data_IF_371163430632
#
_entry.id   IF_371163430632
#
_cell.length_a   1.000
_cell.length_b   1.000
_cell.length_c   1.000
_cell.angle_alpha   90.00
_cell.angle_beta   90.00
_cell.angle_gamma   90.00
#
_symmetry.space_group_name_H-M   'P 1'
#
loop_
_entity.id
_entity.type
_entity.pdbx_description
1 polymer ?
#
# COMPACT_ATOMS: atom_id res chain seq x y z
N UNK A 1 9.98 2.27 14.12
CA UNK A 1 8.77 2.91 13.08
C UNK A 1 8.03 1.64 13.12
N UNK A 2 7.06 1.63 13.68
CA UNK A 2 5.61 0.60 13.45
C UNK A 2 4.63 1.23 12.85
N UNK A 3 4.59 2.32 12.50
CA UNK A 3 3.52 3.15 11.82
C UNK A 3 3.29 3.19 10.31
N UNK A 4 4.54 4.20 10.30
CA UNK A 4 5.10 5.04 8.36
C UNK A 4 5.26 3.90 7.66
N UNK A 5 5.88 2.45 7.89
CA UNK A 5 6.13 1.97 6.86
C UNK A 5 4.76 1.06 6.48
N UNK A 6 4.23 -0.16 7.11
CA UNK A 6 3.09 -0.70 6.88
C UNK A 6 1.87 0.42 7.29
N UNK A 7 1.75 1.39 7.40
CA UNK A 7 0.41 2.18 7.23
C UNK A 7 0.53 3.54 6.17
N UNK A 8 2.06 3.27 5.64
CA UNK A 8 1.76 4.59 4.64
C UNK A 8 2.49 4.15 3.81
N UNK A 9 3.99 3.46 3.59
CA UNK A 9 5.01 3.10 2.18
C UNK A 9 4.41 2.16 1.78
N UNK A 10 3.66 0.71 2.35
CA UNK A 10 3.36 -0.24 1.92
C UNK A 10 1.97 -0.27 1.17
N UNK A 11 1.26 0.79 1.52
CA UNK A 11 0.02 0.91 0.64
C UNK A 11 0.25 1.98 -0.37
N UNK A 12 1.00 2.84 -0.18
CA UNK A 12 1.73 2.95 -1.93
C UNK A 12 2.85 2.38 -2.85
N UNK A 13 3.34 1.29 -2.37
CA UNK A 13 4.13 0.41 -3.10
C UNK A 13 2.81 0.00 -3.53
N UNK A 14 1.94 -0.76 -2.55
CA UNK A 14 1.11 -1.62 -3.20
C UNK A 14 0.01 -1.24 -4.40
N UNK A 15 -0.22 -0.22 -3.83
CA UNK A 15 -0.40 0.99 -5.00
C UNK A 15 -0.30 0.98 -6.32
N UNK A 16 0.78 1.21 -6.12
CA UNK A 16 2.08 1.70 -7.49
C UNK A 16 1.92 0.23 -8.19
N UNK A 17 2.31 -0.90 -7.68
CA UNK A 17 1.88 -2.24 -8.94
C UNK A 17 0.89 -2.51 -8.52
N UNK A 18 -0.15 -2.16 -9.08
CA UNK A 18 -1.68 -2.92 -9.11
C UNK A 18 -1.35 -1.50 -10.29
N UNK A 19 -1.10 -0.65 -9.97
CA UNK A 19 -1.54 0.85 -11.45
C UNK A 19 -0.63 0.62 -12.18
N UNK A 20 0.64 0.25 -12.06
CA UNK A 20 1.62 0.26 -12.96
C UNK A 20 2.65 1.93 -12.88
N UNK A 21 2.43 1.60 -11.33
CA UNK A 21 3.23 3.45 -11.35
C UNK A 21 4.94 2.42 -10.70
N UNK A 22 5.61 2.95 -11.60
CA UNK A 22 6.89 2.70 -10.55
C UNK A 22 7.16 3.19 -9.36
N UNK A 23 7.89 2.62 -8.52
CA UNK A 23 7.89 3.20 -6.66
C UNK A 23 9.20 2.67 -6.31
N UNK A 24 10.49 2.59 -6.76
CA UNK A 24 11.36 1.94 -6.47
C UNK A 24 12.37 2.32 -5.17
N UNK A 25 12.24 3.70 -5.29
CA UNK A 25 12.80 4.15 -3.84
C UNK A 25 12.15 3.67 -2.60
N UNK A 26 10.72 3.71 -2.59
CA UNK A 26 9.63 3.43 -1.70
C UNK A 26 9.92 1.74 -1.02
N UNK A 27 9.38 1.28 -2.12
CA UNK A 27 10.51 -0.55 -2.22
C UNK A 27 11.34 -0.24 -1.45
N UNK A 28 12.38 0.47 -1.92
CA UNK A 28 13.85 0.05 -0.72
C UNK A 28 13.99 0.87 0.37
N UNK A 29 12.98 1.87 0.57
CA UNK A 29 13.02 1.72 2.44
C UNK A 29 12.39 0.77 2.75
N UNK A 30 11.07 0.37 2.48
CA UNK A 30 10.70 -0.83 3.13
C UNK A 30 11.42 -1.38 3.22
N UNK A 31 12.34 -1.88 2.29
CA UNK A 31 13.20 -3.24 2.40
C UNK A 31 14.17 -3.00 3.46
N UNK A 32 14.67 -2.02 3.51
CA UNK A 32 15.74 -1.37 4.48
C UNK A 32 15.26 -1.71 6.36
N UNK A 33 13.79 -1.24 6.20
CA UNK A 33 13.11 -1.12 7.27
C UNK A 33 12.79 -2.57 7.67
N UNK A 34 12.53 -3.46 6.77
CA UNK A 34 11.98 -4.73 7.22
C UNK A 34 13.02 -5.75 7.61
N UNK A 35 14.34 -5.12 7.15
CA UNK A 35 15.82 -5.51 7.68
C UNK A 35 16.17 -5.17 8.97
N UNK A 36 16.01 -4.07 9.33
CA UNK A 36 16.09 -3.47 10.74
C UNK A 36 15.36 -3.59 11.81
N UNK A 37 14.26 -4.13 11.25
CA UNK A 37 13.53 -4.56 12.41
C UNK A 37 13.17 -6.37 12.50
N UNK A 38 13.53 -6.51 11.44
CA UNK A 38 13.38 -8.46 11.51
C UNK A 38 11.87 -8.62 11.52
N UNK A 39 11.13 -7.40 10.50
CA UNK A 39 9.57 -7.78 10.02
C UNK A 39 9.38 -7.60 8.35
N UNK A 40 8.66 -8.52 7.59
CA UNK A 40 8.20 -8.01 6.79
C UNK A 40 7.33 -7.47 6.33
N UNK A 41 7.65 -6.44 5.99
CA UNK A 41 6.43 -5.31 6.19
C UNK A 41 5.42 -5.46 4.44
N UNK A 42 6.11 -6.04 3.89
CA UNK A 42 5.61 -6.27 2.56
C UNK A 42 4.25 -7.51 3.03
N UNK A 43 4.54 -8.44 3.56
CA UNK A 43 3.73 -9.39 4.17
C UNK A 43 2.85 -8.98 5.39
N UNK A 44 2.91 -8.07 6.21
CA UNK A 44 1.91 -7.60 7.28
C UNK A 44 1.08 -6.08 6.86
N UNK A 45 1.91 -5.44 6.60
CA UNK A 45 1.81 -3.94 6.26
C UNK A 45 0.16 -3.73 5.45
N UNK A 46 -0.18 -2.39 5.23
CA UNK A 46 -1.56 -2.08 4.37
C UNK A 46 -1.52 -2.38 2.86
N UNK A 47 -1.87 -4.01 2.53
CA UNK A 47 -1.61 -3.58 0.96
C UNK A 47 -2.62 -3.86 0.48
N UNK A 48 -3.17 -3.31 -0.98
CA UNK A 48 -4.12 -3.33 -1.64
C UNK A 48 -5.77 -4.22 -0.91
N UNK A 49 -4.99 -5.63 -0.67
CA UNK A 49 -5.87 -6.83 -0.46
C UNK A 49 -6.11 -6.33 1.04
N UNK A 50 -5.58 -5.72 1.51
CA UNK A 50 -5.91 -5.66 3.39
C UNK A 50 -6.29 -4.10 3.54
N UNK A 51 -6.30 -3.60 2.19
CA UNK A 51 -7.47 -2.28 2.80
C UNK A 51 -8.86 -2.48 1.69
N UNK A 52 -8.98 -3.70 1.28
CA UNK A 52 -10.02 -3.91 0.57
C UNK A 52 -10.33 -3.28 -0.85
N UNK A 53 -9.07 -2.84 -1.15
CA UNK A 53 -9.49 -1.88 -2.70
C UNK A 53 -9.04 -2.69 -3.92
N UNK A 54 -8.71 -4.53 -3.96
CA UNK A 54 -8.16 -5.59 -4.72
C UNK A 54 -9.45 -5.27 -5.76
N UNK A 55 -9.27 -5.20 -7.04
CA UNK A 55 -10.25 -5.46 -8.14
C UNK A 55 -10.69 -3.89 -8.37
N UNK A 56 -10.30 -2.99 -7.67
CA UNK A 56 -11.45 -1.59 -7.31
C UNK A 56 -10.65 -1.19 -9.16
N UNK A 57 -10.96 -0.22 -9.78
CA UNK A 57 -10.66 0.95 -10.72
C UNK A 57 -10.12 2.07 -9.75
N UNK A 58 -9.09 2.87 -10.16
CA UNK A 58 -9.06 4.43 -9.89
C UNK A 58 -10.33 5.27 -9.39
N UNK A 59 -10.93 4.78 -10.25
CA UNK A 59 -12.80 5.86 -10.04
C UNK A 59 -13.13 5.24 -9.42
N UNK A 60 -13.16 3.87 -8.87
CA UNK A 60 -14.00 3.41 -7.91
C UNK A 60 -13.53 3.44 -6.21
N UNK A 61 -12.21 3.33 -6.75
CA UNK A 61 -11.38 3.65 -5.58
C UNK A 61 -11.71 5.25 -4.82
N UNK A 62 -12.12 6.46 -6.07
CA UNK A 62 -11.71 7.82 -5.29
C UNK A 62 -12.88 8.25 -4.97
N UNK A 63 -14.66 7.29 -5.60
CA UNK A 63 -15.55 7.16 -5.19
C UNK A 63 -16.04 6.61 -3.83
N UNK A 64 -15.14 5.48 -3.62
CA UNK A 64 -15.44 4.85 -1.74
C UNK A 64 -14.86 5.95 -0.88
N UNK A 65 -13.79 6.37 -1.02
CA UNK A 65 -13.15 7.40 -0.33
C UNK A 65 -13.70 9.00 -0.38
N UNK A 66 -14.35 9.32 -1.30
CA UNK A 66 -15.16 10.62 -1.24
C UNK A 66 -16.67 10.25 -0.78
N UNK A 67 -17.06 9.69 -1.03
CA UNK A 67 -18.78 9.06 -1.11
C UNK A 67 -19.37 7.51 0.08
N UNK A 68 -17.99 7.11 0.33
CA UNK A 68 -18.14 5.41 1.31
C UNK A 68 -18.65 4.57 0.69
N UNK A 69 -18.58 4.65 -0.59
CA UNK A 69 -19.51 3.42 -1.48
C UNK A 69 -18.97 3.61 -2.83
N UNK A 70 -19.15 2.39 -3.36
CA UNK A 70 -19.31 2.39 -4.50
C UNK A 70 -20.53 1.72 -5.80
N UNK A 71 -21.15 2.94 -6.49
CA UNK A 71 -22.44 2.81 -7.04
C UNK A 71 -22.16 2.98 -8.43
#
# INVERSE_FOLDING_TARGET
>A
MTEDVPTSLVPIASLGDRFGVSVPTIKTIIHLASVLHGCDYMAEGRTIERLGLSGLSVRQIRMLVEEGRIE
#
